data_IF_716316916677
#
_entry.id   IF_716316916677
#
_cell.length_a   1.000
_cell.length_b   1.000
_cell.length_c   1.000
_cell.angle_alpha   90.00
_cell.angle_beta   90.00
_cell.angle_gamma   90.00
#
_symmetry.space_group_name_H-M   'P 1'
#
loop_
_entity.id
_entity.type
_entity.pdbx_description
1 polymer ?
#
# COMPACT_ATOMS: atom_id res chain seq x y z
N UNK A 1 13.66 -40.69 26.45
CA UNK A 1 13.98 -41.90 26.72
C UNK A 1 14.76 -41.13 28.42
N UNK A 2 13.65 -41.30 29.41
CA UNK A 2 14.42 -40.44 30.25
C UNK A 2 15.60 -41.30 31.48
N UNK A 3 16.27 -40.19 32.11
CA UNK A 3 16.71 -40.92 33.07
C UNK A 3 16.03 -42.09 34.10
N UNK A 4 16.16 -42.95 33.73
CA UNK A 4 15.74 -44.10 34.90
C UNK A 4 16.29 -44.23 35.95
N UNK A 5 15.70 -43.93 37.35
CA UNK A 5 16.80 -43.84 38.62
C UNK A 5 16.55 -45.15 39.27
N UNK A 6 16.13 -46.28 38.71
CA UNK A 6 15.50 -47.38 39.26
C UNK A 6 16.81 -48.28 38.69
N UNK A 7 17.30 -47.68 37.06
CA UNK A 7 18.15 -48.88 36.93
C UNK A 7 19.86 -49.15 37.58
N UNK A 8 19.31 -50.14 37.97
CA UNK A 8 20.68 -50.38 38.76
C UNK A 8 22.20 -49.54 38.44
N UNK A 9 23.32 -49.00 39.05
CA UNK A 9 24.37 -48.71 38.32
C UNK A 9 25.07 -49.73 39.34
N UNK A 10 25.83 -50.12 38.22
CA UNK A 10 26.93 -51.46 38.40
C UNK A 10 27.75 -50.82 39.20
N UNK A 11 27.34 -51.45 40.34
CA UNK A 11 28.82 -51.10 41.43
C UNK A 11 30.40 -51.59 41.22
N UNK A 12 31.46 -51.03 40.97
CA UNK A 12 32.45 -50.95 40.33
C UNK A 12 32.86 -52.13 41.30
N UNK A 13 33.41 -53.28 40.19
CA UNK A 13 34.37 -54.61 41.45
C UNK A 13 34.72 -54.06 42.85
N UNK A 14 35.98 -53.16 42.76
CA UNK A 14 36.12 -52.28 44.05
C UNK A 14 35.63 -51.85 44.97
N UNK A 15 34.19 -51.48 44.91
CA UNK A 15 33.62 -52.05 46.00
C UNK A 15 32.70 -53.33 46.51
N UNK A 16 32.73 -54.02 45.74
CA UNK A 16 32.27 -55.32 46.78
C UNK A 16 33.05 -55.76 46.85
N UNK A 17 34.11 -55.36 46.76
CA UNK A 17 35.62 -56.11 47.86
C UNK A 17 35.66 -55.50 48.77
N UNK A 18 35.33 -54.38 49.57
CA UNK A 18 35.46 -53.66 50.70
C UNK A 18 35.27 -54.58 51.40
N UNK A 19 35.23 -54.81 53.05
CA UNK A 19 34.74 -55.10 54.35
C UNK A 19 33.77 -54.40 54.34
N UNK A 20 32.52 -54.76 54.97
CA UNK A 20 31.38 -53.88 55.76
C UNK A 20 31.57 -52.98 56.86
N UNK A 21 32.41 -52.77 57.34
CA UNK A 21 32.83 -51.50 57.47
C UNK A 21 33.22 -50.36 57.03
N UNK A 22 34.10 -50.37 55.76
CA UNK A 22 34.41 -49.22 55.03
C UNK A 22 32.89 -49.32 53.99
N UNK A 23 32.08 -50.22 53.93
CA UNK A 23 31.09 -49.77 53.01
C UNK A 23 30.03 -49.48 54.17
N UNK A 24 29.78 -49.42 54.87
CA UNK A 24 29.21 -48.79 55.83
C UNK A 24 30.07 -47.03 56.08
N UNK A 25 31.25 -46.87 55.97
CA UNK A 25 31.19 -45.34 56.21
C UNK A 25 31.33 -44.84 54.73
N UNK A 26 31.23 -45.75 53.57
CA UNK A 26 31.03 -45.01 52.36
C UNK A 26 29.94 -44.51 52.11
N UNK A 27 28.45 -45.56 52.87
CA UNK A 27 27.07 -45.14 52.51
C UNK A 27 26.87 -44.09 53.76
N UNK A 28 27.87 -44.01 54.69
CA UNK A 28 27.22 -42.52 55.75
C UNK A 28 27.83 -41.53 55.76
N UNK A 29 28.85 -41.47 54.21
CA UNK A 29 28.98 -40.21 53.63
C UNK A 29 28.04 -39.75 52.03
N UNK A 30 27.38 -38.91 51.95
CA UNK A 30 26.75 -38.79 50.82
C UNK A 30 26.96 -37.71 49.73
N UNK A 31 28.50 -37.41 50.37
CA UNK A 31 29.35 -36.39 48.98
C UNK A 31 30.12 -37.39 48.48
N UNK A 32 30.60 -38.57 49.11
CA UNK A 32 31.59 -39.68 48.34
C UNK A 32 30.42 -40.69 47.26
N UNK A 33 29.36 -40.87 47.66
CA UNK A 33 28.13 -41.56 46.65
C UNK A 33 27.48 -40.57 45.46
N UNK A 34 27.35 -38.79 46.12
CA UNK A 34 27.11 -38.64 44.87
C UNK A 34 28.38 -38.02 43.98
N UNK A 35 29.75 -38.16 44.33
CA UNK A 35 30.89 -38.17 43.53
C UNK A 35 30.82 -39.54 42.81
N UNK A 36 30.62 -40.32 43.33
CA UNK A 36 30.66 -42.02 42.64
C UNK A 36 29.21 -41.54 41.18
N UNK A 37 28.69 -41.35 41.50
CA UNK A 37 27.03 -40.75 40.80
C UNK A 37 27.24 -40.07 39.50
N UNK A 38 28.36 -39.08 39.99
CA UNK A 38 28.96 -38.09 38.79
C UNK A 38 30.32 -38.51 37.88
N UNK A 39 30.76 -39.39 38.61
CA UNK A 39 31.89 -39.99 37.87
C UNK A 39 31.13 -41.65 36.97
N UNK A 40 30.02 -41.57 37.02
CA UNK A 40 29.59 -42.94 35.95
C UNK A 40 29.00 -42.55 34.93
N UNK A 41 29.54 -43.03 33.56
CA UNK A 41 29.19 -43.01 32.04
C UNK A 41 28.15 -42.68 32.39
N UNK A 42 26.54 -43.48 32.62
CA UNK A 42 25.46 -42.83 32.64
C UNK A 42 24.96 -41.71 32.72
N UNK A 43 25.64 -41.31 33.90
CA UNK A 43 25.26 -39.67 34.36
C UNK A 43 26.09 -38.57 33.07
N UNK A 44 27.31 -39.21 32.96
CA UNK A 44 28.01 -38.16 31.87
C UNK A 44 27.18 -38.45 30.57
N UNK A 45 26.35 -39.13 29.91
CA UNK A 45 25.89 -39.37 28.80
C UNK A 45 24.61 -38.42 28.88
N UNK A 46 23.88 -38.69 30.20
CA UNK A 46 22.84 -38.01 30.78
C UNK A 46 23.24 -36.17 30.35
N UNK A 47 24.07 -36.02 31.16
CA UNK A 47 24.56 -34.42 31.20
C UNK A 47 25.12 -33.79 29.63
N UNK A 48 25.74 -35.05 28.57
CA UNK A 48 26.03 -34.38 27.18
C UNK A 48 24.41 -34.45 26.30
N UNK A 49 23.85 -35.55 27.09
CA UNK A 49 22.54 -35.69 26.43
C UNK A 49 21.42 -34.21 26.32
N UNK A 50 21.63 -33.91 27.50
CA UNK A 50 20.92 -32.67 28.56
C UNK A 50 21.58 -31.05 27.69
N UNK A 51 22.85 -31.10 27.77
CA UNK A 51 23.87 -30.03 27.16
C UNK A 51 23.50 -29.86 25.27
N UNK A 52 23.48 -30.64 24.85
CA UNK A 52 23.23 -31.23 23.34
C UNK A 52 21.46 -30.29 23.47
N UNK A 53 20.99 -31.42 23.92
CA UNK A 53 19.40 -30.46 23.81
C UNK A 53 19.19 -28.70 24.28
N UNK A 54 20.20 -28.48 25.15
CA UNK A 54 19.80 -27.01 25.71
C UNK A 54 20.59 -26.45 23.99
N UNK A 55 21.81 -26.78 23.82
CA UNK A 55 22.36 -26.59 22.69
C UNK A 55 21.44 -25.91 21.72
N UNK A 56 20.63 -26.94 20.69
CA UNK A 56 19.61 -27.09 20.02
C UNK A 56 18.31 -26.29 20.19
N UNK A 57 17.82 -26.20 21.27
CA UNK A 57 16.52 -25.36 21.97
C UNK A 57 17.39 -23.74 21.95
N UNK A 58 18.30 -23.14 21.99
CA UNK A 58 18.99 -22.02 21.93
C UNK A 58 19.05 -21.76 20.20
N UNK A 59 19.53 -22.10 19.82
CA UNK A 59 19.80 -22.63 18.68
C UNK A 59 18.68 -21.87 17.50
N UNK A 60 17.07 -23.02 18.06
CA UNK A 60 16.06 -22.86 17.76
C UNK A 60 15.77 -21.26 17.65
N UNK A 61 15.49 -21.00 19.25
CA UNK A 61 15.34 -19.87 20.01
C UNK A 61 16.22 -18.41 18.95
N UNK A 62 17.63 -18.57 18.55
CA UNK A 62 17.80 -17.69 17.47
C UNK A 62 17.44 -17.53 16.45
N UNK A 63 17.04 -18.76 15.62
CA UNK A 63 16.01 -18.28 14.26
C UNK A 63 14.47 -18.10 14.73
N UNK A 64 14.17 -18.54 15.94
CA UNK A 64 12.80 -17.34 15.88
C UNK A 64 13.15 -16.35 16.25
N UNK A 65 13.80 -15.80 17.06
CA UNK A 65 14.27 -14.47 16.64
C UNK A 65 14.74 -13.31 15.60
N UNK A 66 15.07 -14.49 14.49
CA UNK A 66 15.75 -13.75 13.36
C UNK A 66 15.08 -13.12 12.66
N UNK A 67 13.40 -15.23 13.02
CA UNK A 67 11.80 -14.90 11.42
C UNK A 67 11.38 -13.73 12.56
N UNK A 68 11.19 -13.09 13.88
CA UNK A 68 10.11 -12.25 13.87
C UNK A 68 11.00 -10.78 13.58
N UNK A 69 12.66 -10.55 13.39
CA UNK A 69 12.79 -9.36 13.03
C UNK A 69 12.83 -9.39 11.28
N UNK A 70 12.99 -10.61 10.49
CA UNK A 70 12.06 -10.57 9.11
C UNK A 70 11.07 -10.15 9.02
N UNK A 71 9.81 -10.85 9.87
CA UNK A 71 8.83 -10.27 9.63
C UNK A 71 8.00 -8.89 10.15
N UNK A 72 9.36 -8.12 10.99
CA UNK A 72 8.29 -7.28 11.47
C UNK A 72 9.39 -5.90 10.11
N UNK A 73 10.32 -6.31 9.83
CA UNK A 73 10.93 -5.76 7.80
C UNK A 73 9.80 -5.95 6.97
N UNK A 74 9.39 -6.98 7.20
CA UNK A 74 8.34 -7.07 5.82
C UNK A 74 7.19 -6.38 6.30
N UNK A 75 6.86 -6.04 7.47
CA UNK A 75 5.65 -5.72 7.89
C UNK A 75 5.62 -4.32 7.71
N UNK A 76 6.77 -3.64 7.95
CA UNK A 76 7.19 -2.41 7.76
C UNK A 76 7.29 -1.85 6.40
N UNK A 77 8.16 -2.54 5.44
CA UNK A 77 7.44 -2.50 3.86
C UNK A 77 6.86 -2.58 3.38
N UNK A 78 5.55 -3.55 3.74
CA UNK A 78 4.52 -3.28 3.39
C UNK A 78 3.59 -2.17 3.99
N UNK A 79 3.78 -1.50 5.21
CA UNK A 79 3.00 -0.61 5.42
C UNK A 79 3.39 1.01 4.63
N UNK A 80 4.12 1.01 4.32
CA UNK A 80 5.13 2.04 3.67
C UNK A 80 4.64 2.11 2.07
N UNK A 81 4.21 0.97 1.28
CA UNK A 81 3.84 0.30 0.06
C UNK A 81 3.02 0.85 0.25
N UNK A 82 1.76 0.40 1.64
CA UNK A 82 0.28 0.45 1.50
C UNK A 82 0.25 2.45 1.19
N UNK A 83 1.02 2.37 2.41
CA UNK A 83 0.79 4.21 2.26
C UNK A 83 1.24 5.01 1.34
N UNK A 84 1.95 4.78 0.18
CA UNK A 84 2.18 4.95 -1.42
C UNK A 84 1.37 4.84 -2.51
N UNK A 85 0.77 3.61 -2.20
CA UNK A 85 -0.20 3.20 -2.89
C UNK A 85 -2.00 4.07 -2.46
N UNK A 86 -1.96 4.38 -1.05
CA UNK A 86 -2.49 5.36 -0.73
C UNK A 86 -2.90 6.79 -1.34
N UNK A 87 -1.89 7.21 -1.30
CA UNK A 87 -1.28 8.68 -1.82
C UNK A 87 -1.84 8.36 -3.47
N UNK A 88 -1.45 7.25 -4.17
CA UNK A 88 -1.39 7.65 -5.56
C UNK A 88 -2.16 7.13 -5.85
N UNK A 89 -3.49 6.25 -5.47
CA UNK A 89 -4.74 6.32 -5.04
C UNK A 89 -5.66 7.00 -5.09
N UNK A 90 -5.41 8.21 -4.16
CA UNK A 90 -6.13 9.79 -3.91
C UNK A 90 -5.54 10.75 -5.00
N UNK A 91 -4.67 10.53 -5.79
CA UNK A 91 -3.88 11.12 -6.78
C UNK A 91 -4.75 11.62 -8.15
N UNK A 92 -5.13 10.04 -8.08
CA UNK A 92 -5.60 9.12 -9.50
C UNK A 92 -7.41 9.49 -9.24
N UNK A 93 -7.98 9.49 -8.39
CA UNK A 93 -9.03 9.98 -8.01
C UNK A 93 -9.58 11.06 -8.11
N UNK A 94 -8.33 12.49 -7.61
CA UNK A 94 -8.35 13.56 -8.10
C UNK A 94 -8.28 13.72 -9.65
N UNK A 95 -7.58 13.32 -10.22
CA UNK A 95 -7.51 13.44 -11.74
C UNK A 95 -8.56 12.58 -12.53
N UNK A 96 -9.21 12.05 -11.96
CA UNK A 96 -10.58 11.14 -12.75
C UNK A 96 -11.75 12.70 -12.34
N UNK A 97 -11.83 13.27 -11.44
CA UNK A 97 -12.73 14.66 -10.84
C UNK A 97 -12.25 15.21 -11.91
N UNK A 98 -11.14 15.75 -12.54
CA UNK A 98 -10.42 17.10 -13.42
C UNK A 98 -11.20 16.22 -15.17
N UNK A 99 -10.66 14.98 -15.20
CA UNK A 99 -11.10 14.50 -16.34
C UNK A 99 -12.85 14.58 -16.62
N UNK A 100 -13.11 14.18 -15.54
CA UNK A 100 -14.79 14.62 -15.64
C UNK A 100 -15.24 15.92 -15.84
N UNK A 101 -14.26 16.58 -15.16
CA UNK A 101 -15.24 18.43 -15.24
C UNK A 101 -14.91 18.91 -16.39
N UNK A 102 -13.86 18.19 -17.39
CA UNK A 102 -13.68 18.80 -18.90
C UNK A 102 -14.25 17.97 -19.69
N UNK A 103 -14.59 16.77 -19.79
CA UNK A 103 -15.31 16.08 -20.63
C UNK A 103 -16.57 16.35 -20.87
N UNK A 104 -17.39 16.82 -19.44
CA UNK A 104 -18.41 17.89 -19.67
C UNK A 104 -18.67 19.18 -20.26
N UNK A 105 -17.53 20.04 -19.44
CA UNK A 105 -17.34 21.21 -19.73
C UNK A 105 -16.82 21.53 -21.43
N UNK A 106 -16.27 20.36 -22.29
CA UNK A 106 -16.04 20.04 -23.20
C UNK A 106 -16.68 19.31 -23.98
N UNK A 107 -17.93 18.75 -23.91
CA UNK A 107 -18.80 18.11 -24.50
C UNK A 107 -19.65 18.77 -25.56
N UNK A 108 -19.73 18.12 -26.53
CA UNK A 108 -20.21 18.46 -27.55
C UNK A 108 -21.52 19.83 -27.42
N UNK A 109 -22.70 18.86 -26.10
CA UNK A 109 -23.75 19.65 -25.64
C UNK A 109 -23.50 20.90 -25.41
N UNK A 110 -22.07 20.71 -24.38
CA UNK A 110 -21.47 22.48 -23.72
C UNK A 110 -21.20 23.08 -24.45
N UNK A 111 -20.47 22.45 -25.95
CA UNK A 111 -20.15 23.30 -27.13
C UNK A 111 -20.94 24.19 -27.76
N UNK A 112 -21.81 23.35 -28.26
CA UNK A 112 -22.94 23.68 -28.52
C UNK A 112 -24.01 24.77 -28.11
N UNK A 113 -23.97 24.73 -26.91
CA UNK A 113 -24.31 25.46 -26.51
C UNK A 113 -24.25 26.95 -26.09
N UNK A 114 -22.47 26.95 -25.83
CA UNK A 114 -21.93 28.39 -25.92
C UNK A 114 -21.59 28.83 -26.94
N UNK A 115 -21.74 27.95 -27.95
CA UNK A 115 -21.89 28.60 -29.67
C UNK A 115 -23.07 29.18 -29.56
N UNK A 116 -24.24 28.84 -28.92
CA UNK A 116 -26.10 29.19 -29.32
C UNK A 116 -25.71 30.85 -28.49
N UNK A 117 -24.74 30.75 -27.46
CA UNK A 117 -24.59 32.20 -26.12
C UNK A 117 -24.25 33.81 -27.41
N UNK A 118 -22.63 32.89 -27.79
CA UNK A 118 -21.96 33.45 -28.99
C UNK A 118 -22.88 34.29 -29.78
N UNK A 119 -23.67 33.16 -30.42
CA UNK A 119 -24.49 33.90 -31.66
C UNK A 119 -25.53 34.54 -30.84
N UNK A 120 -26.18 34.30 -29.89
CA UNK A 120 -27.00 36.01 -28.96
C UNK A 120 -26.29 36.61 -29.12
N UNK A 121 -25.44 36.78 -28.16
CA UNK A 121 -24.40 37.71 -28.14
C UNK A 121 -24.24 38.95 -29.43
N UNK A 122 -24.08 38.36 -30.85
CA UNK A 122 -23.65 38.65 -31.88
C UNK A 122 -25.42 39.58 -32.09
N UNK A 123 -26.45 38.92 -31.87
CA UNK A 123 -27.45 39.71 -32.10
C UNK A 123 -27.76 40.92 -31.67
N UNK A 124 -27.47 40.48 -30.30
CA UNK A 124 -27.45 41.59 -29.45
C UNK A 124 -26.76 42.64 -29.63
N UNK A 125 -25.19 42.44 -29.60
CA UNK A 125 -24.68 43.74 -30.48
C UNK A 125 -25.05 44.01 -31.37
N UNK A 126 -25.62 43.37 -32.65
CA UNK A 126 -25.69 43.81 -34.09
C UNK A 126 -27.16 45.21 -33.54
N UNK A 127 -28.25 44.69 -32.58
CA UNK A 127 -29.27 45.63 -32.15
C UNK A 127 -28.70 46.54 -31.32
N UNK A 128 -27.84 46.83 -30.48
CA UNK A 128 -27.39 47.95 -29.99
C UNK A 128 -26.66 49.43 -30.53
N UNK A 129 -25.94 48.64 -31.60
CA UNK A 129 -25.40 49.23 -32.56
C UNK A 129 -26.81 50.36 -33.60
N UNK A 130 -27.71 49.94 -33.53
CA UNK A 130 -28.54 50.37 -33.79
C UNK A 130 -29.22 51.36 -33.01
N UNK A 131 -29.43 51.21 -31.85
CA UNK A 131 -29.83 52.25 -30.92
C UNK A 131 -29.13 53.15 -29.91
N UNK A 132 -27.62 52.84 -30.21
CA UNK A 132 -26.91 54.68 -30.37
C UNK A 132 -26.27 54.88 -31.23
N UNK A 133 -27.28 54.41 -32.81
CA UNK A 133 -27.13 55.39 -33.79
C UNK A 133 -27.62 56.89 -33.57
N UNK A 134 -27.47 57.99 -33.73
CA UNK A 134 -28.78 59.00 -33.84
C UNK A 134 -28.93 59.14 -35.24
N UNK A 135 -30.27 59.62 -35.75
CA UNK A 135 -30.85 60.44 -36.46
C UNK A 135 -30.64 60.31 -37.94
N UNK A 136 -29.09 60.68 -38.08
CA UNK A 136 -28.13 60.35 -39.51
C UNK A 136 -27.44 59.55 -39.35
N UNK A 137 -27.98 58.80 -40.98
CA UNK A 137 -26.96 57.56 -40.79
C UNK A 137 -25.73 57.56 -40.96
N UNK A 138 -24.45 57.55 -40.50
CA UNK A 138 -23.46 57.31 -40.60
C UNK A 138 -22.97 56.34 -41.78
N UNK A 139 -21.94 56.74 -42.64
CA UNK A 139 -21.20 55.29 -43.43
C UNK A 139 -20.48 54.58 -42.87
N UNK A 140 -19.82 54.71 -41.58
CA UNK A 140 -19.54 54.43 -40.67
C UNK A 140 -19.96 53.58 -40.01
N UNK A 141 -21.54 53.32 -39.15
CA UNK A 141 -22.35 53.01 -38.70
C UNK A 141 -22.88 51.63 -39.92
N UNK A 142 -22.99 52.25 -40.58
CA UNK A 142 -23.73 51.08 -42.03
C UNK A 142 -22.63 50.48 -42.30
N UNK A 143 -21.30 50.34 -41.98
CA UNK A 143 -20.05 49.72 -42.35
C UNK A 143 -20.10 48.30 -40.96
N UNK A 144 -19.99 48.98 -40.21
CA UNK A 144 -19.73 48.40 -38.89
C UNK A 144 -21.29 47.43 -38.71
N UNK A 145 -22.25 47.99 -38.77
CA UNK A 145 -23.57 47.23 -38.55
C UNK A 145 -23.72 45.88 -39.83
N UNK A 146 -23.29 46.15 -41.16
CA UNK A 146 -23.16 45.15 -42.14
C UNK A 146 -22.12 43.69 -41.77
N UNK A 147 -21.31 44.31 -40.60
CA UNK A 147 -20.48 43.35 -40.92
C UNK A 147 -20.65 42.40 -39.52
N UNK A 148 -20.97 43.54 -38.62
CA UNK A 148 -21.90 42.39 -37.50
C UNK A 148 -22.93 41.60 -37.78
N UNK A 149 -24.15 42.01 -38.55
CA UNK A 149 -24.91 40.74 -39.67
C UNK A 149 -24.30 40.21 -40.02
N UNK A 150 -23.13 39.82 -40.52
CA UNK A 150 -22.97 39.12 -41.52
C UNK A 150 -22.08 37.98 -40.60
N UNK A 151 -21.33 38.12 -39.55
CA UNK A 151 -20.83 37.58 -38.46
C UNK A 151 -21.82 37.12 -38.15
N UNK A 152 -22.81 37.49 -37.62
CA UNK A 152 -24.29 37.06 -37.24
C UNK A 152 -24.82 36.34 -37.74
N UNK A 153 -24.84 36.12 -38.86
CA UNK A 153 -25.86 35.33 -39.77
C UNK A 153 -24.76 33.97 -40.14
N UNK A 154 -23.90 34.06 -40.16
CA UNK A 154 -22.72 33.36 -40.23
C UNK A 154 -22.41 32.01 -38.81
N UNK A 155 -22.33 32.39 -38.33
CA UNK A 155 -22.69 31.91 -37.13
C UNK A 155 -23.91 31.21 -36.33
N UNK A 156 -24.71 32.03 -37.02
CA UNK A 156 -26.05 31.60 -36.64
C UNK A 156 -26.23 30.25 -37.64
N UNK A 157 -26.53 29.82 -38.67
CA UNK A 157 -25.83 28.86 -39.90
C UNK A 157 -24.97 27.60 -39.47
N UNK A 158 -23.95 28.33 -38.89
CA UNK A 158 -23.23 27.02 -38.38
C UNK A 158 -23.60 26.58 -36.91
N UNK A 159 -23.96 26.86 -36.42
CA UNK A 159 -24.94 26.77 -34.66
C UNK A 159 -25.89 25.83 -35.57
N UNK A 160 -26.61 26.22 -36.54
CA UNK A 160 -28.05 25.00 -37.09
C UNK A 160 -27.27 24.12 -37.56
N UNK A 161 -26.45 23.81 -38.25
CA UNK A 161 -26.18 22.91 -38.64
C UNK A 161 -25.21 21.85 -37.39
N UNK A 162 -25.19 22.46 -36.32
CA UNK A 162 -24.31 21.62 -35.36
C UNK A 162 -25.15 21.09 -34.21
N UNK A 163 -26.60 21.96 -34.61
CA UNK A 163 -27.77 21.08 -33.66
C UNK A 163 -28.50 19.64 -34.63
N UNK A 164 -28.55 20.01 -35.71
CA UNK A 164 -28.98 19.10 -36.42
C UNK A 164 -27.79 17.89 -36.76
N UNK A 165 -27.01 17.42 -36.34
CA UNK A 165 -25.92 16.43 -36.26
C UNK A 165 -25.19 16.45 -37.28
N UNK A 166 -25.35 17.32 -38.43
CA UNK A 166 -25.03 17.13 -39.95
C UNK A 166 -23.40 17.22 -40.32
N UNK A 167 -22.68 17.76 -38.98
CA UNK A 167 -21.22 17.69 -38.83
C UNK A 167 -20.72 17.16 -37.43
N UNK A 168 -20.29 15.65 -38.19
CA UNK A 168 -19.69 15.39 -37.01
C UNK A 168 -17.93 15.38 -36.81
N UNK A 169 -17.63 16.74 -36.59
CA UNK A 169 -15.97 16.93 -37.03
C UNK A 169 -16.02 18.70 -36.76
N UNK A 170 -15.71 19.16 -35.10
CA UNK A 170 -15.11 20.27 -35.27
C UNK A 170 -15.72 21.74 -35.64
N UNK A 171 -16.32 22.40 -34.34
CA UNK A 171 -16.08 23.51 -34.20
C UNK A 171 -14.67 24.62 -34.56
N UNK A 172 -14.41 24.38 -35.73
CA UNK A 172 -13.06 25.46 -35.83
C UNK A 172 -13.49 26.31 -36.93
#
# INVERSE_FOLDING_TARGET
MGFNPTALLPLPTSITDLPNPQLEELLANPELVKGYVQSSDSFQQYLDQYATTIAADNTKLQQIKQLIEQYDHVGQSIREKLAELQRLNSEFSSLQVIQYQLLVRYSNESLVKKYGDLVESLDRQSRQLVSETSDELDPKFLAEFRQARKQYHLHRERWARCQEDRVSGSIA
#
